data_IF_223850417899
#
_entry.id   IF_223850417899
#
_cell.length_a   1.000
_cell.length_b   1.000
_cell.length_c   1.000
_cell.angle_alpha   90.00
_cell.angle_beta   90.00
_cell.angle_gamma   90.00
#
_symmetry.space_group_name_H-M   'P 1'
#
loop_
_entity.id
_entity.type
_entity.pdbx_description
1 polymer ?
#
# COMPACT_ATOMS: atom_id res chain seq x y z
N UNK A 1 -10.52 82.55 14.36
CA UNK A 1 -11.53 81.51 14.36
C UNK A 1 -11.36 81.06 12.60
N UNK A 2 -10.25 81.68 11.80
CA UNK A 2 -10.10 81.47 10.50
C UNK A 2 -8.65 80.30 10.60
N UNK A 3 -8.24 80.40 11.56
CA UNK A 3 -6.84 79.67 11.52
C UNK A 3 -7.49 78.06 12.32
N UNK A 4 -8.47 78.14 13.30
CA UNK A 4 -8.64 76.44 13.50
C UNK A 4 -9.71 75.89 12.80
N UNK A 5 -10.75 76.88 11.83
CA UNK A 5 -11.12 76.52 10.50
C UNK A 5 -10.19 75.52 9.60
N UNK A 6 -9.03 76.05 9.70
CA UNK A 6 -8.16 75.56 9.01
C UNK A 6 -7.39 74.28 9.08
N UNK A 7 -7.00 74.12 10.96
CA UNK A 7 -6.34 72.77 11.13
C UNK A 7 -7.85 72.04 11.14
N UNK A 8 -9.07 71.86 11.23
CA UNK A 8 -10.23 71.02 11.24
C UNK A 8 -10.16 70.48 10.15
N UNK A 9 -10.26 71.13 8.99
CA UNK A 9 -10.24 70.69 7.53
C UNK A 9 -8.86 69.98 6.69
N UNK A 10 -7.84 69.73 7.81
CA UNK A 10 -6.54 69.63 6.99
C UNK A 10 -6.68 68.22 8.37
N UNK A 11 -7.09 68.03 9.49
CA UNK A 11 -7.91 67.10 9.97
C UNK A 11 -8.51 66.07 9.00
N UNK A 12 -9.62 66.41 8.84
CA UNK A 12 -10.44 65.71 7.81
C UNK A 12 -10.41 65.30 6.72
N UNK A 13 -9.35 65.97 6.23
CA UNK A 13 -8.78 65.11 4.92
C UNK A 13 -7.78 64.05 5.02
N UNK A 14 -6.87 64.22 5.94
CA UNK A 14 -6.53 63.34 6.61
C UNK A 14 -6.64 61.99 7.43
N UNK A 15 -7.97 62.30 7.75
CA UNK A 15 -8.82 61.05 8.74
C UNK A 15 -9.85 60.47 7.10
N UNK A 16 -10.24 61.22 6.14
CA UNK A 16 -10.21 60.67 4.72
C UNK A 16 -9.43 59.66 4.28
N UNK A 17 -8.18 60.03 4.11
CA UNK A 17 -7.09 59.50 3.10
C UNK A 17 -7.15 58.37 4.02
N UNK A 18 -7.25 58.14 5.69
CA UNK A 18 -6.78 57.35 6.32
C UNK A 18 -7.73 56.01 6.32
N UNK A 19 -9.01 56.67 6.17
CA UNK A 19 -10.13 56.07 5.99
C UNK A 19 -10.23 55.23 4.60
N UNK A 20 -9.89 56.01 3.72
CA UNK A 20 -9.87 55.28 2.32
C UNK A 20 -8.61 53.96 2.24
N UNK A 21 -7.75 54.08 3.06
CA UNK A 21 -6.81 53.30 2.76
C UNK A 21 -7.09 51.93 3.39
N UNK A 22 -8.04 52.23 4.59
CA UNK A 22 -8.27 51.29 5.54
C UNK A 22 -9.16 50.14 4.90
N UNK A 23 -10.34 51.16 3.84
CA UNK A 23 -11.68 50.35 3.34
C UNK A 23 -10.47 49.74 2.06
N UNK A 24 -9.76 50.51 1.71
CA UNK A 24 -8.85 49.81 0.04
C UNK A 24 -8.30 48.08 0.54
N UNK A 25 -7.50 48.73 2.09
CA UNK A 25 -6.92 47.03 2.82
C UNK A 25 -8.27 45.99 2.57
N UNK A 26 -9.50 46.58 3.70
CA UNK A 26 -10.40 45.84 3.43
C UNK A 26 -10.98 44.68 2.11
N UNK A 27 -11.05 45.65 1.21
CA UNK A 27 -11.25 45.12 0.12
C UNK A 27 -10.66 44.23 -0.49
N UNK A 28 -9.04 44.55 0.03
CA UNK A 28 -8.30 43.45 -0.58
C UNK A 28 -8.13 42.25 0.09
N UNK A 29 -8.54 42.14 1.40
CA UNK A 29 -7.99 40.81 2.01
C UNK A 29 -8.74 39.76 2.04
N UNK A 30 -10.49 40.04 1.31
CA UNK A 30 -11.28 38.69 0.72
C UNK A 30 -10.30 37.98 -0.28
N UNK A 31 -9.65 39.23 -1.49
CA UNK A 31 -8.70 37.96 -2.30
C UNK A 31 -7.64 37.45 -2.13
N UNK A 32 -7.22 38.25 -1.16
CA UNK A 32 -5.58 37.64 -0.56
C UNK A 32 -5.47 36.44 0.34
N UNK A 33 -7.33 36.05 1.13
CA UNK A 33 -7.40 35.17 1.56
C UNK A 33 -7.86 33.86 1.02
N UNK A 34 -8.71 34.56 -0.21
CA UNK A 34 -8.72 33.81 -1.30
C UNK A 34 -8.33 32.82 -2.12
N UNK A 35 -7.34 33.34 -2.45
CA UNK A 35 -5.74 33.39 -3.03
C UNK A 35 -4.79 32.63 -2.34
N UNK A 36 -4.83 32.87 -1.06
CA UNK A 36 -3.54 32.23 0.07
C UNK A 36 -4.92 30.21 0.27
N UNK A 37 -5.92 30.95 0.48
CA UNK A 37 -6.44 29.40 0.74
C UNK A 37 -6.36 28.21 -0.39
N UNK A 38 -6.34 28.97 -1.74
CA UNK A 38 -6.69 27.89 -2.80
C UNK A 38 -4.99 27.36 -3.28
N UNK A 39 -3.55 27.77 -2.67
CA UNK A 39 -3.05 27.92 -3.16
C UNK A 39 -2.12 26.77 -1.19
N UNK A 40 -3.08 26.93 -0.57
CA UNK A 40 -2.91 25.99 0.71
C UNK A 40 -3.41 24.41 0.07
N UNK A 41 -5.17 24.45 -0.70
CA UNK A 41 -5.55 23.21 -0.89
C UNK A 41 -4.83 22.56 -2.22
N UNK A 42 -3.52 23.42 -2.80
CA UNK A 42 -3.45 22.50 -4.14
C UNK A 42 -2.07 22.08 -3.30
N UNK A 43 -1.53 22.81 -2.67
CA UNK A 43 -0.64 22.21 -1.64
C UNK A 43 -0.74 20.37 -1.05
N UNK A 44 -1.54 21.11 -0.60
CA UNK A 44 -2.44 19.98 0.40
C UNK A 44 -2.64 18.56 -0.91
N UNK A 45 -3.36 18.68 -1.64
CA UNK A 45 -3.72 17.93 -2.61
C UNK A 45 -2.25 17.52 -3.36
N UNK A 46 -1.09 18.09 -3.47
CA UNK A 46 0.25 17.90 -4.42
C UNK A 46 1.02 17.13 -3.42
N UNK A 47 0.95 17.36 -2.03
CA UNK A 47 1.77 16.67 -1.08
C UNK A 47 0.48 15.51 -1.06
N UNK A 48 -0.51 15.20 -0.97
CA UNK A 48 -1.40 13.69 -0.72
C UNK A 48 -0.88 13.22 -1.65
N UNK A 49 -0.91 13.17 -3.31
CA UNK A 49 -0.96 12.54 -4.35
C UNK A 49 0.88 11.83 -4.04
N UNK A 50 1.70 12.99 -3.83
CA UNK A 50 3.14 12.51 -3.81
C UNK A 50 3.58 11.56 -2.62
N UNK A 51 2.66 11.43 -1.30
CA UNK A 51 2.43 11.23 -0.20
C UNK A 51 2.16 8.82 -0.54
N UNK A 52 0.90 9.27 -1.14
CA UNK A 52 0.09 7.65 -1.76
C UNK A 52 0.96 7.27 -2.73
N UNK A 53 1.76 7.66 -3.78
CA UNK A 53 2.66 7.10 -4.74
C UNK A 53 4.14 6.39 -3.77
N UNK A 54 4.82 7.31 -2.97
CA UNK A 54 6.05 6.78 -2.34
C UNK A 54 5.28 5.84 -1.09
N UNK A 55 4.25 5.59 -0.88
CA UNK A 55 3.58 4.90 0.12
C UNK A 55 3.24 3.67 -0.62
N UNK A 56 2.37 3.28 -1.88
CA UNK A 56 2.58 2.77 -2.58
C UNK A 56 3.94 1.83 -3.39
N UNK A 57 4.69 2.83 -3.41
CA UNK A 57 6.02 2.27 -3.74
C UNK A 57 6.72 1.29 -3.00
N UNK A 58 6.44 2.07 -1.41
CA UNK A 58 7.28 1.32 -0.34
C UNK A 58 6.26 -0.33 0.12
N UNK A 59 5.16 0.04 -0.30
CA UNK A 59 4.29 -0.96 -0.14
C UNK A 59 5.03 -2.12 -0.95
N UNK A 60 4.79 -1.95 -2.53
CA UNK A 60 4.96 -3.13 -3.31
C UNK A 60 6.72 -3.78 -2.90
N UNK A 61 7.82 -2.56 -2.33
CA UNK A 61 8.53 -2.81 -2.35
C UNK A 61 8.98 -3.87 -0.99
N UNK A 62 8.14 -3.86 0.05
CA UNK A 62 7.52 -4.46 1.20
C UNK A 62 7.36 -6.24 0.67
N UNK A 63 6.55 -6.33 -0.54
CA UNK A 63 6.01 -7.29 -0.88
C UNK A 63 7.32 -8.00 -1.48
N UNK A 64 8.15 -7.79 -2.17
CA UNK A 64 9.07 -8.10 -2.91
C UNK A 64 9.93 -8.84 -1.04
N UNK A 65 10.29 -7.66 -0.67
CA UNK A 65 11.24 -7.77 0.96
C UNK A 65 10.70 -9.05 1.59
N UNK A 66 9.39 -9.43 1.78
CA UNK A 66 8.55 -10.46 1.93
C UNK A 66 8.79 -11.69 1.26
N UNK A 67 9.28 -12.09 -0.18
CA UNK A 67 9.16 -13.00 -0.89
C UNK A 67 10.94 -12.97 -1.04
N UNK A 68 12.14 -12.42 -1.18
CA UNK A 68 13.23 -12.49 -0.95
C UNK A 68 13.72 -13.56 0.43
N UNK A 69 12.95 -12.47 1.90
CA UNK A 69 13.39 -12.60 2.95
C UNK A 69 12.49 -14.05 3.91
N UNK A 70 11.56 -14.39 3.44
CA UNK A 70 10.70 -15.13 4.18
C UNK A 70 11.38 -17.22 4.30
N UNK A 71 12.33 -16.89 3.41
CA UNK A 71 12.76 -18.48 3.46
C UNK A 71 14.39 -18.04 4.52
N UNK A 72 14.83 -17.36 4.32
CA UNK A 72 15.79 -16.79 5.55
C UNK A 72 15.61 -17.38 7.18
N UNK A 73 14.65 -17.18 7.52
CA UNK A 73 14.09 -16.98 8.46
C UNK A 73 13.76 -18.33 9.19
N UNK A 74 13.63 -19.53 8.19
CA UNK A 74 12.83 -20.41 8.10
C UNK A 74 13.69 -21.74 8.91
N UNK A 75 15.22 -21.41 8.78
CA UNK A 75 16.29 -22.23 9.63
C UNK A 75 16.32 -22.12 11.14
N UNK A 76 15.75 -20.32 11.44
CA UNK A 76 15.52 -20.28 12.86
C UNK A 76 14.61 -20.76 13.47
N UNK A 77 13.16 -20.35 12.87
CA UNK A 77 11.90 -21.26 12.92
C UNK A 77 11.65 -22.94 13.25
N UNK A 78 12.69 -23.40 12.42
CA UNK A 78 12.50 -24.96 12.52
C UNK A 78 13.83 -25.89 13.12
N UNK A 79 13.85 -26.50 13.72
CA UNK A 79 15.41 -27.56 14.57
C UNK A 79 15.90 -27.90 13.25
N UNK A 80 17.32 -28.19 13.10
CA UNK A 80 17.99 -28.75 12.53
C UNK A 80 17.47 -30.76 12.08
N UNK A 81 16.72 -31.17 12.81
CA UNK A 81 15.79 -32.38 12.68
C UNK A 81 14.74 -32.87 11.52
N UNK A 82 14.91 -31.34 10.61
CA UNK A 82 13.57 -31.68 9.81
C UNK A 82 14.40 -32.06 8.29
N UNK A 83 14.39 -33.15 7.94
CA UNK A 83 14.86 -33.52 6.81
C UNK A 83 14.64 -33.22 5.89
N UNK A 84 13.62 -32.66 5.39
CA UNK A 84 12.80 -32.45 4.08
C UNK A 84 13.92 -30.60 4.05
N UNK A 85 13.95 -29.94 5.41
CA UNK A 85 15.27 -28.84 5.15
C UNK A 85 16.31 -28.95 5.13
N UNK A 86 17.31 -29.96 6.10
CA UNK A 86 18.25 -30.67 5.74
C UNK A 86 18.61 -31.36 4.21
N UNK A 87 17.55 -31.84 3.69
CA UNK A 87 17.63 -32.62 2.53
C UNK A 87 16.59 -32.06 1.62
N UNK A 88 16.65 -30.66 0.89
CA UNK A 88 15.54 -30.18 0.27
C UNK A 88 15.52 -30.86 -1.05
N UNK A 89 15.79 -31.75 -1.50
CA UNK A 89 14.99 -32.57 -2.61
C UNK A 89 14.58 -34.09 -1.91
N UNK A 90 14.17 -33.98 -0.91
CA UNK A 90 13.59 -34.86 0.09
C UNK A 90 11.83 -34.92 -0.33
N UNK A 91 11.07 -35.61 -0.83
CA UNK A 91 9.83 -34.74 -0.47
C UNK A 91 9.09 -34.88 0.69
N UNK A 92 8.17 -34.85 1.09
CA UNK A 92 7.79 -33.96 2.59
C UNK A 92 7.42 -35.44 3.21
N UNK A 93 7.12 -36.66 2.05
CA UNK A 93 6.55 -37.93 2.53
C UNK A 93 5.88 -38.21 4.02
N UNK A 94 5.56 -37.05 4.42
CA UNK A 94 4.36 -37.21 5.49
C UNK A 94 3.75 -35.58 5.32
N UNK A 95 2.19 -35.66 5.16
CA UNK A 95 1.00 -34.78 5.09
C UNK A 95 1.97 -33.55 6.57
N UNK A 96 1.71 -33.90 7.37
CA UNK A 96 2.28 -33.07 8.82
C UNK A 96 3.48 -32.30 8.08
N UNK A 97 4.53 -32.73 7.20
CA UNK A 97 5.91 -31.74 7.34
C UNK A 97 5.32 -30.81 5.96
N UNK A 98 4.50 -31.21 5.33
CA UNK A 98 3.90 -30.02 4.44
C UNK A 98 2.91 -28.76 5.28
N UNK A 99 2.16 -29.68 6.38
CA UNK A 99 1.03 -28.93 6.86
C UNK A 99 1.97 -27.89 7.91
N UNK A 100 2.83 -28.22 8.18
CA UNK A 100 3.80 -27.14 9.45
C UNK A 100 4.86 -25.93 8.24
N UNK A 101 5.11 -26.54 7.31
CA UNK A 101 5.65 -25.31 6.53
C UNK A 101 4.90 -24.29 6.18
N UNK A 102 3.41 -25.34 5.26
CA UNK A 102 2.36 -23.96 5.24
C UNK A 102 2.12 -23.22 6.74
N UNK A 103 1.78 -23.64 7.60
CA UNK A 103 1.51 -22.96 8.69
C UNK A 103 2.61 -21.77 8.94
N UNK A 104 3.78 -22.51 8.78
CA UNK A 104 4.88 -21.19 8.73
C UNK A 104 4.44 -20.15 7.79
N UNK A 105 4.87 -20.74 5.84
CA UNK A 105 4.27 -19.45 5.22
C UNK A 105 3.25 -19.00 5.23
N UNK A 106 1.77 -19.08 6.02
CA UNK A 106 0.71 -18.62 6.37
C UNK A 106 1.11 -17.91 7.15
N UNK A 107 1.99 -17.80 8.40
CA UNK A 107 2.55 -16.63 9.39
C UNK A 107 3.19 -15.26 8.84
N UNK A 108 3.83 -15.90 8.03
CA UNK A 108 5.15 -15.16 7.90
C UNK A 108 4.82 -14.29 6.29
N UNK A 109 3.78 -14.75 5.71
CA UNK A 109 3.58 -14.32 3.85
C UNK A 109 2.47 -14.05 4.27
N UNK A 110 1.29 -14.88 4.60
CA UNK A 110 0.35 -15.21 3.88
C UNK A 110 -0.88 -13.66 4.59
N UNK A 111 -0.46 -14.08 5.67
CA UNK A 111 -0.96 -12.85 6.81
C UNK A 111 -0.38 -11.45 6.45
N UNK A 112 0.83 -11.47 5.92
CA UNK A 112 1.26 -9.96 5.41
C UNK A 112 0.75 -9.36 4.32
N UNK A 113 0.85 -10.51 3.20
CA UNK A 113 0.48 -10.23 1.86
C UNK A 113 -1.08 -10.53 1.25
N UNK A 114 -1.91 -10.81 2.60
CA UNK A 114 -3.12 -11.07 2.22
C UNK A 114 -3.68 -12.19 1.26
N UNK A 115 -3.03 -13.60 1.29
CA UNK A 115 -2.75 -14.08 0.90
C UNK A 115 -3.89 -15.15 1.59
N UNK A 116 -5.31 -15.72 0.80
CA UNK A 116 -6.09 -16.70 1.37
C UNK A 116 -5.55 -18.29 0.90
N UNK A 117 -4.96 -18.95 2.36
CA UNK A 117 -4.54 -20.42 2.28
C UNK A 117 -5.27 -20.72 1.14
N UNK A 118 -6.37 -21.91 1.16
CA UNK A 118 -6.98 -22.32 0.24
C UNK A 118 -6.78 -21.73 -1.05
N UNK A 119 -6.88 -20.60 -1.23
CA UNK A 119 -6.79 -20.12 -2.54
C UNK A 119 -5.21 -20.69 -2.86
N UNK A 120 -4.31 -20.46 -2.40
CA UNK A 120 -2.83 -20.75 -2.55
C UNK A 120 -2.75 -22.40 -2.94
N UNK A 121 -3.42 -23.23 -1.91
CA UNK A 121 -3.67 -24.70 -1.89
C UNK A 121 -4.17 -25.20 -3.92
N UNK A 122 -5.22 -24.15 -3.47
CA UNK A 122 -5.79 -24.73 -5.38
C UNK A 122 -4.74 -23.92 -6.62
N UNK A 123 -3.72 -23.45 -6.28
CA UNK A 123 -2.73 -22.66 -7.22
C UNK A 123 -2.03 -24.31 -7.59
N UNK A 124 -1.41 -24.21 -5.79
CA UNK A 124 -0.38 -25.62 -5.85
C UNK A 124 -0.86 -26.56 -6.80
N UNK A 125 -1.95 -27.21 -6.09
CA UNK A 125 -2.74 -28.00 -6.52
C UNK A 125 -2.96 -28.28 -7.98
N UNK A 126 -3.05 -27.29 -9.01
CA UNK A 126 -3.13 -26.91 -10.19
C UNK A 126 -1.18 -26.99 -10.72
N UNK A 127 -1.01 -26.29 -10.17
CA UNK A 127 0.77 -26.52 -11.13
C UNK A 127 1.78 -27.68 -10.81
N UNK A 128 1.08 -27.88 -9.87
CA UNK A 128 1.84 -29.67 -9.15
C UNK A 128 0.55 -30.91 -9.45
N UNK A 129 -0.12 -30.69 -10.69
CA UNK A 129 -0.82 -32.05 -10.83
C UNK A 129 -0.70 -32.82 -10.71
N UNK A 130 -1.42 -34.14 -10.58
CA UNK A 130 -0.88 -35.94 -10.17
C UNK A 130 0.44 -36.18 -9.43
N UNK A 131 0.47 -34.89 -8.54
CA UNK A 131 1.20 -35.23 -7.42
C UNK A 131 0.44 -34.69 -6.36
N UNK A 132 0.59 -35.91 -5.03
CA UNK A 132 -0.11 -35.44 -3.81
C UNK A 132 0.82 -34.47 -2.77
N UNK A 133 0.65 -34.05 -1.91
CA UNK A 133 1.28 -33.18 -1.52
C UNK A 133 2.90 -33.72 -0.33
N UNK A 134 2.53 -34.81 -0.25
CA UNK A 134 3.44 -35.75 0.76
C UNK A 134 4.87 -35.91 -0.62
N UNK A 135 4.34 -35.75 -2.27
CA UNK A 135 5.52 -36.32 -3.33
C UNK A 135 5.91 -34.89 -3.22
N UNK A 136 5.38 -33.68 -2.80
CA UNK A 136 6.16 -32.02 -2.82
C UNK A 136 7.29 -32.19 -2.06
N UNK A 137 8.03 -31.20 -2.53
CA UNK A 137 9.30 -30.65 -2.38
C UNK A 137 9.86 -29.68 -1.39
N UNK A 138 10.18 -29.18 -0.49
CA UNK A 138 10.38 -28.00 -0.16
C UNK A 138 10.55 -26.79 -1.06
N UNK A 139 11.77 -27.59 -2.42
CA UNK A 139 11.26 -26.10 -3.41
C UNK A 139 10.53 -26.17 -4.52
N UNK A 140 9.63 -27.29 -4.42
CA UNK A 140 8.05 -26.85 -5.20
C UNK A 140 7.30 -26.09 -4.31
N UNK A 141 6.90 -25.93 -3.59
CA UNK A 141 6.46 -25.00 -2.41
C UNK A 141 7.13 -23.67 -2.09
N UNK A 142 8.50 -23.70 -2.14
CA UNK A 142 9.12 -22.46 -2.47
C UNK A 142 9.28 -21.95 -3.87
N UNK A 143 8.90 -22.53 -5.26
CA UNK A 143 8.68 -21.96 -6.37
C UNK A 143 7.24 -21.46 -6.51
N UNK A 144 6.33 -22.26 -5.76
CA UNK A 144 5.05 -22.10 -5.75
C UNK A 144 4.77 -20.08 -5.09
N UNK A 145 5.03 -20.70 -3.98
CA UNK A 145 5.35 -18.73 -3.24
C UNK A 145 5.30 -17.90 -3.84
N UNK A 146 6.64 -18.07 -4.64
CA UNK A 146 7.31 -16.84 -5.55
C UNK A 146 6.50 -16.70 -6.53
N UNK A 147 6.14 -17.56 -7.64
CA UNK A 147 5.07 -17.77 -8.91
C UNK A 147 4.05 -16.91 -8.18
N UNK A 148 3.54 -17.56 -7.33
CA UNK A 148 1.97 -17.03 -6.94
C UNK A 148 1.95 -15.63 -6.37
N UNK A 149 3.11 -14.61 -5.55
CA UNK A 149 3.27 -13.49 -5.60
C UNK A 149 3.67 -12.56 -6.46
N UNK A 150 4.98 -13.07 -7.64
CA UNK A 150 5.63 -12.18 -8.49
C UNK A 150 4.73 -12.44 -9.71
N UNK A 151 4.14 -13.33 -9.44
CA UNK A 151 3.56 -14.23 -11.66
C UNK A 151 1.72 -13.37 -11.43
N UNK A 152 1.34 -13.06 -9.69
CA UNK A 152 -0.32 -12.93 -10.23
C UNK A 152 -0.40 -11.23 -9.12
N UNK A 153 -0.29 -12.17 -8.12
CA UNK A 153 -0.33 -11.51 -6.78
C UNK A 153 0.03 -9.77 -6.64
N UNK A 154 1.30 -9.35 -7.15
CA UNK A 154 1.68 -7.93 -7.47
C UNK A 154 1.46 -7.66 -8.56
N UNK A 155 1.02 -8.42 -9.76
CA UNK A 155 0.09 -7.61 -10.80
C UNK A 155 -1.51 -7.55 -10.49
N UNK A 156 -1.83 -7.70 -9.77
CA UNK A 156 -3.12 -7.96 -9.28
C UNK A 156 -3.24 -6.44 -7.90
N UNK A 157 -2.03 -6.13 -7.10
CA UNK A 157 -1.89 -4.87 -6.11
C UNK A 157 -1.29 -3.97 -6.84
N UNK A 158 -0.55 -3.88 -7.69
CA UNK A 158 0.21 -3.28 -8.44
C UNK A 158 0.22 -3.15 -9.91
N UNK A 159 -0.35 -3.44 -10.56
CA UNK A 159 -0.58 -3.71 -11.91
C UNK A 159 0.31 -2.77 -12.78
N UNK A 160 1.20 -3.02 -13.96
CA UNK A 160 1.79 -2.15 -14.50
C UNK A 160 0.97 -1.53 -15.83
N UNK A 161 0.41 -0.01 -15.49
CA UNK A 161 -0.30 0.82 -16.46
C UNK A 161 -1.78 1.18 -15.49
N UNK A 162 -2.63 1.43 -16.53
CA UNK A 162 -3.74 2.17 -16.23
C UNK A 162 -5.04 0.95 -15.85
N UNK A 163 -4.58 -0.62 -15.67
CA UNK A 163 -5.85 -0.96 -15.34
C UNK A 163 -5.12 -1.34 -13.70
N UNK A 164 -6.13 -0.17 -13.27
CA UNK A 164 -5.67 -0.56 -11.48
C UNK A 164 -7.04 -1.55 -10.71
N UNK A 165 -6.98 -2.86 -10.58
CA UNK A 165 -8.10 -3.30 -9.86
C UNK A 165 -7.97 -2.66 -8.50
N UNK A 166 -6.78 -1.74 -7.61
CA UNK A 166 -6.56 -1.46 -6.14
C UNK A 166 -5.69 0.06 -6.41
N UNK A 167 -6.38 1.15 -6.65
CA UNK A 167 -5.76 2.54 -6.58
C UNK A 167 -5.11 2.67 -5.11
N UNK A 168 -3.64 3.06 -5.59
CA UNK A 168 -3.07 3.54 -4.27
C UNK A 168 -4.13 4.68 -3.10
N UNK A 169 -5.08 5.29 -3.47
CA UNK A 169 -5.87 5.83 -2.70
C UNK A 169 -6.71 4.59 -2.41
N UNK A 170 -7.17 3.45 -2.59
CA UNK A 170 -8.02 2.80 -2.20
C UNK A 170 -7.20 2.01 -1.26
N UNK A 171 -5.74 1.48 -1.54
CA UNK A 171 -4.92 1.12 -0.64
C UNK A 171 -5.03 1.94 1.06
N UNK A 172 -4.43 2.98 0.88
CA UNK A 172 -4.68 4.20 2.02
C UNK A 172 -5.74 4.82 2.40
N UNK A 173 -7.26 4.30 1.62
CA UNK A 173 -8.47 4.21 2.59
C UNK A 173 -8.47 2.79 3.64
N UNK A 174 -7.86 1.93 3.21
CA UNK A 174 -8.11 0.78 3.76
C UNK A 174 -6.72 0.58 5.21
N UNK A 175 -6.46 1.54 5.62
CA UNK A 175 -4.99 1.70 6.11
C UNK A 175 -3.75 0.86 5.97
N UNK A 176 -4.01 0.39 4.68
CA UNK A 176 -2.95 -0.58 4.39
C UNK A 176 -3.14 -1.94 4.77
N UNK A 177 -3.70 -2.63 5.40
CA UNK A 177 -4.11 -3.53 6.13
C UNK A 177 -5.49 -4.84 5.31
N UNK A 178 -4.83 -5.80 5.06
CA UNK A 178 -5.90 -6.91 4.46
C UNK A 178 -6.95 -6.89 5.39
N UNK A 179 -7.21 -6.57 6.55
CA UNK A 179 -7.97 -7.23 7.15
C UNK A 179 -9.31 -5.62 6.92
N UNK A 180 -9.12 -4.88 6.05
CA UNK A 180 -10.20 -3.35 5.95
C UNK A 180 -10.10 -3.82 4.21
N UNK A 181 -10.03 -4.56 3.71
CA UNK A 181 -10.23 -5.20 2.14
C UNK A 181 -11.67 -5.71 1.89
N UNK A 182 -12.31 -5.05 1.36
CA UNK A 182 -13.52 -5.98 0.77
C UNK A 182 -12.99 -7.19 -0.15
N UNK A 183 -13.65 -8.10 0.33
CA UNK A 183 -13.62 -9.27 -0.03
C UNK A 183 -12.94 -9.68 -1.54
N UNK A 184 -13.77 -9.06 -2.55
CA UNK A 184 -13.86 -8.74 -3.73
C UNK A 184 -12.58 -8.52 -4.43
N UNK A 185 -12.15 -7.52 -3.43
CA UNK A 185 -10.38 -6.83 -3.68
C UNK A 185 -9.09 -7.64 -3.48
N UNK A 186 -9.35 -8.71 -2.67
CA UNK A 186 -8.07 -9.88 -2.57
C UNK A 186 -7.96 -10.61 -4.06
N UNK A 187 -6.82 -11.02 -3.79
CA UNK A 187 -6.58 -11.34 -5.04
C UNK A 187 -6.58 -12.74 -4.61
N UNK A 188 -7.35 -13.51 -6.37
CA UNK A 188 -7.97 -14.85 -6.18
C UNK A 188 -7.52 -15.24 -7.57
N UNK A 189 -6.85 -16.59 -7.39
CA UNK A 189 -6.34 -16.86 -8.26
C UNK A 189 -6.51 -17.69 -9.31
N UNK A 190 -6.75 -17.79 -10.21
CA UNK A 190 -7.36 -18.86 -11.39
C UNK A 190 -7.13 -19.24 -12.23
N UNK A 191 -7.16 -20.70 -13.09
CA UNK A 191 -6.29 -21.16 -13.22
C UNK A 191 -6.67 -20.86 -15.02
N UNK A 192 -5.53 -20.33 -15.94
CA UNK A 192 -5.48 -20.46 -16.68
C UNK A 192 -6.31 -21.33 -17.70
N UNK A 193 -7.38 -20.97 -18.62
CA UNK A 193 -8.26 -21.93 -19.53
C UNK A 193 -7.83 -22.90 -20.10
N UNK A 194 -8.05 -23.96 -19.84
CA UNK A 194 -8.33 -25.58 -19.96
C UNK A 194 -8.67 -25.01 -21.78
#
# INVERSE_FOLDING_TARGET
ETFRLNEDNIYQRELAVNLSTVISLLDEIPDLLNETFTRWEQELDTNKDIRIVVVGEALQDSIIEIEESWTCSLAENFPENWMFLANKNMPFGDIKNYEMLMSYVESYVFTELCIQKDNFEDFLSYEYDGKSVEQLHYYDVKGAVNRYILGGLLDHYFPDGTEVELSYEQWFEYDHQCANFPSELLYEWTPPNL
#
